data_IF_602066475272
#
_entry.id   IF_602066475272
#
_cell.length_a   1.000
_cell.length_b   1.000
_cell.length_c   1.000
_cell.angle_alpha   90.00
_cell.angle_beta   90.00
_cell.angle_gamma   90.00
#
_symmetry.space_group_name_H-M   'P 1'
#
loop_
_entity.id
_entity.type
_entity.pdbx_description
1 polymer ?
#
# COMPACT_ATOMS: atom_id res chain seq x y z
N UNK A 1 -10.16 19.43 -10.31
CA UNK A 1 -10.25 18.74 -9.25
C UNK A 1 -9.59 17.41 -9.58
N UNK A 2 -8.30 16.82 -9.69
CA UNK A 2 -8.04 15.56 -9.78
C UNK A 2 -8.24 14.68 -8.46
N UNK A 3 -9.86 14.10 -8.79
CA UNK A 3 -9.73 12.61 -7.49
C UNK A 3 -9.16 11.86 -8.07
N UNK A 4 -8.35 11.73 -6.62
CA UNK A 4 -7.19 10.55 -6.54
C UNK A 4 -8.14 9.59 -6.03
N UNK A 5 -8.90 8.99 -7.23
CA UNK A 5 -9.50 7.67 -7.25
C UNK A 5 -9.04 6.37 -6.59
N UNK A 6 -9.20 6.00 -4.89
CA UNK A 6 -8.70 4.48 -4.67
C UNK A 6 -9.55 3.43 -5.19
N UNK A 7 -8.11 2.64 -5.85
CA UNK A 7 -8.92 1.87 -6.37
C UNK A 7 -7.91 0.43 -5.98
N UNK A 8 -9.01 -0.83 -6.00
CA UNK A 8 -7.85 -1.50 -4.87
C UNK A 8 -6.85 -2.17 -6.11
N UNK A 9 -5.80 -2.60 -5.45
CA UNK A 9 -4.58 -2.85 -6.43
C UNK A 9 -4.89 -4.44 -6.76
N UNK A 10 -5.81 -4.84 -6.10
CA UNK A 10 -5.48 -6.38 -6.38
C UNK A 10 -7.15 -6.92 -7.45
N UNK A 11 -8.01 -6.33 -7.50
CA UNK A 11 -9.23 -6.44 -8.23
C UNK A 11 -9.95 -5.18 -9.06
N UNK A 12 -9.49 -4.06 -8.68
CA UNK A 12 -9.88 -3.17 -9.64
C UNK A 12 -10.95 -2.34 -9.35
N UNK A 13 -11.42 -2.84 -8.37
CA UNK A 13 -12.73 -2.30 -7.74
C UNK A 13 -12.97 -0.93 -6.85
N UNK A 14 -13.50 0.02 -7.03
CA UNK A 14 -13.78 1.41 -6.49
C UNK A 14 -14.22 1.07 -5.02
N UNK A 15 -14.64 -0.08 -4.41
CA UNK A 15 -15.68 -0.22 -3.33
C UNK A 15 -14.58 -0.49 -1.76
N UNK A 16 -14.22 0.94 -1.66
CA UNK A 16 -13.57 0.83 -0.52
C UNK A 16 -13.81 1.21 0.15
N UNK A 17 -12.91 1.00 1.49
CA UNK A 17 -13.72 1.51 2.89
C UNK A 17 -12.23 2.11 4.07
N UNK A 18 -12.79 3.11 4.83
CA UNK A 18 -11.44 3.20 5.31
C UNK A 18 -11.35 2.46 7.05
N UNK A 19 -10.45 1.34 7.13
CA UNK A 19 -10.58 0.26 8.02
C UNK A 19 -9.34 1.22 9.17
N UNK A 20 -9.16 1.06 9.84
CA UNK A 20 -8.84 2.32 10.80
C UNK A 20 -7.27 2.64 10.56
N UNK A 21 -6.17 2.97 11.06
CA UNK A 21 -4.88 3.41 11.10
C UNK A 21 -3.69 2.32 11.38
N UNK A 22 -2.58 1.97 10.52
CA UNK A 22 -1.60 1.84 11.52
C UNK A 22 -0.98 2.09 12.17
N UNK A 23 0.06 1.28 13.20
CA UNK A 23 0.68 1.82 13.95
C UNK A 23 1.18 3.28 13.63
N UNK A 24 1.81 4.01 12.71
CA UNK A 24 2.36 4.92 11.85
C UNK A 24 1.07 6.01 11.43
N UNK A 25 0.15 6.15 11.71
CA UNK A 25 -0.70 6.72 11.73
C UNK A 25 -1.59 6.81 10.47
N UNK A 26 -0.98 5.85 9.57
CA UNK A 26 -1.31 6.05 8.23
C UNK A 26 -2.49 5.36 8.26
N UNK A 27 -3.33 5.90 7.02
CA UNK A 27 -4.89 5.78 6.79
C UNK A 27 -4.52 3.96 6.44
N UNK A 28 -5.81 3.02 6.73
CA UNK A 28 -5.58 1.90 6.14
C UNK A 28 -7.41 2.15 5.49
N UNK A 29 -7.21 1.04 4.22
CA UNK A 29 -8.27 1.36 3.49
C UNK A 29 -8.24 -0.33 3.24
N UNK A 30 -9.78 -0.95 3.39
CA UNK A 30 -10.30 -2.51 2.87
C UNK A 30 -11.48 -2.46 2.08
N UNK A 31 -10.99 -2.79 0.54
CA UNK A 31 -11.81 -3.65 -0.63
C UNK A 31 -13.00 -4.08 0.29
N UNK A 32 -14.55 -3.68 0.02
CA UNK A 32 -15.64 -4.81 0.16
C UNK A 32 -15.83 -6.23 -0.56
N UNK A 33 -15.32 -5.82 -2.21
CA UNK A 33 -15.30 -7.07 -3.31
C UNK A 33 -14.75 -7.67 -2.52
N UNK A 34 -13.22 -8.00 -2.38
CA UNK A 34 -12.17 -8.70 -2.53
C UNK A 34 -11.23 -8.94 -0.56
N UNK A 35 -11.80 -8.68 -0.23
CA UNK A 35 -11.89 -7.87 1.30
C UNK A 35 -10.07 -7.78 1.61
N UNK A 36 -9.47 -7.54 0.80
CA UNK A 36 -7.77 -6.83 1.03
C UNK A 36 -7.97 -5.61 1.69
N UNK A 37 -6.36 -5.31 2.40
CA UNK A 37 -6.89 -4.50 2.83
C UNK A 37 -4.95 -3.51 2.16
N UNK A 38 -5.05 -2.32 1.73
CA UNK A 38 -3.70 -1.80 1.79
C UNK A 38 -4.28 -0.34 2.24
N UNK A 39 -2.68 0.43 2.13
CA UNK A 39 -2.54 1.67 2.56
C UNK A 39 -2.50 2.77 1.04
N UNK A 40 -3.08 3.55 1.56
CA UNK A 40 -3.26 5.03 -0.07
C UNK A 40 -1.65 5.42 -0.58
N UNK A 41 -1.04 5.80 0.65
CA UNK A 41 0.75 5.90 0.29
C UNK A 41 1.13 4.55 0.52
N UNK A 42 1.33 3.66 0.03
CA UNK A 42 2.16 2.20 0.25
C UNK A 42 3.32 2.55 -0.60
N UNK A 43 4.46 3.45 0.20
CA UNK A 43 5.39 3.53 0.10
C UNK A 43 6.37 2.21 -0.45
N UNK A 44 5.87 1.66 -1.16
CA UNK A 44 7.07 0.52 -2.03
C UNK A 44 8.07 1.23 -2.53
N UNK A 45 8.80 1.39 -1.35
CA UNK A 45 10.65 1.73 -1.15
C UNK A 45 10.60 0.94 -2.39
N UNK A 46 11.24 1.21 -3.15
CA UNK A 46 11.94 0.19 -4.17
C UNK A 46 13.17 0.32 -3.76
N UNK A 47 13.39 -0.86 -2.56
CA UNK A 47 14.63 -0.90 -2.53
C UNK A 47 15.73 -1.28 -3.85
N UNK A 48 16.86 -0.09 -3.97
CA UNK A 48 17.38 -0.18 -5.57
C UNK A 48 18.28 -1.02 -4.89
N UNK A 49 18.77 -1.53 -6.19
CA UNK A 49 19.40 -2.83 -6.24
C UNK A 49 21.11 -2.68 -5.15
N UNK A 50 21.43 -1.34 -5.38
CA UNK A 50 22.45 -1.07 -4.25
C UNK A 50 21.98 -1.53 -3.11
N UNK A 51 20.83 -1.36 -2.08
CA UNK A 51 20.50 -1.26 -1.50
C UNK A 51 20.16 -3.09 -0.79
N UNK A 52 19.83 -3.76 -1.59
CA UNK A 52 20.01 -5.55 -1.65
C UNK A 52 21.21 -5.93 -1.65
N UNK A 53 22.24 -5.28 -2.63
CA UNK A 53 23.18 -5.24 -2.60
C UNK A 53 24.05 -5.63 -1.43
N UNK A 54 23.49 -4.20 -0.47
CA UNK A 54 24.61 -4.13 0.73
C UNK A 54 23.81 -5.45 2.11
N UNK A 55 22.92 -5.22 1.48
CA UNK A 55 22.16 -6.41 2.78
C UNK A 55 22.49 -8.20 2.68
N UNK A 56 23.23 -8.23 0.99
CA UNK A 56 24.10 -9.72 0.85
C UNK A 56 25.17 -9.79 1.44
N UNK A 57 25.93 -8.45 1.21
CA UNK A 57 27.64 -8.54 1.80
C UNK A 57 27.33 -8.28 3.31
N UNK A 58 26.64 -8.31 3.82
CA UNK A 58 26.37 -8.49 5.14
C UNK A 58 25.72 -9.96 5.83
N UNK A 59 25.98 -10.75 5.70
CA UNK A 59 26.10 -12.16 5.55
C UNK A 59 27.15 -13.03 5.73
#
# INVERSE_FOLDING_TARGET
MSIHKLICPSCGSNHIVKNGTIHNKKQKYQCQNCQRQFVENSQRDYISNETKELIDKLK
#
